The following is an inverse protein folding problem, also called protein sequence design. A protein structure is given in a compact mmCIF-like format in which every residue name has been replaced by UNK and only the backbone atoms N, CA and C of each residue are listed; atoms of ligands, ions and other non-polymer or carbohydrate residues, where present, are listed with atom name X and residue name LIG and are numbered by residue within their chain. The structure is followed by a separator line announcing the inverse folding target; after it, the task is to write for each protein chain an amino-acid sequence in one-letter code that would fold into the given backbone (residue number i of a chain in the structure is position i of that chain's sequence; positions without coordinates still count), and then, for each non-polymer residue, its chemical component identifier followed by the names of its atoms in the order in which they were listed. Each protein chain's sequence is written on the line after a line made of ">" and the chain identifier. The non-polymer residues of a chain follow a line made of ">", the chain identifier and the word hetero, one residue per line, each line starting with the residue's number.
data_IF_065895690291
#
_entry.id   IF_065895690291
#
_cell.length_a   1.000
_cell.length_b   1.000
_cell.length_c   1.000
_cell.angle_alpha   90.00
_cell.angle_beta   90.00
_cell.angle_gamma   90.00
#
_symmetry.space_group_name_H-M   'P 1'
#
loop_
_entity.id
_entity.type
_entity.pdbx_description
1 polymer ?
#
# COMPACT_ATOMS: atom_id res chain seq x y z
N UNK A 1 -12.00 -7.93 56.49
CA UNK A 1 -13.12 -8.44 55.23
C UNK A 1 -12.43 -7.55 54.18
N UNK A 2 -12.16 -6.08 54.04
CA UNK A 2 -12.02 -5.34 52.62
C UNK A 2 -10.92 -5.67 51.61
N UNK A 3 -9.28 -6.09 52.25
CA UNK A 3 -8.33 -6.75 51.69
C UNK A 3 -8.79 -7.42 50.99
N UNK A 4 -9.15 -8.72 50.79
CA UNK A 4 -9.29 -9.98 50.08
C UNK A 4 -10.26 -9.42 48.80
N UNK A 5 -10.90 -8.63 48.70
CA UNK A 5 -12.03 -7.90 48.00
C UNK A 5 -11.44 -7.30 46.60
N UNK A 6 -10.65 -6.43 47.61
CA UNK A 6 -9.68 -5.41 46.28
C UNK A 6 -8.36 -6.16 45.82
N UNK A 7 -7.67 -6.93 46.36
CA UNK A 7 -7.01 -7.51 45.76
C UNK A 7 -7.17 -9.08 44.75
N UNK A 8 -9.09 -9.26 44.53
CA UNK A 8 -9.25 -10.09 43.90
C UNK A 8 -10.11 -9.17 42.18
N UNK A 9 -10.89 -7.96 42.93
CA UNK A 9 -11.40 -6.77 41.62
C UNK A 9 -10.05 -6.48 40.80
N UNK A 10 -8.72 -6.14 41.18
CA UNK A 10 -7.72 -5.92 40.96
C UNK A 10 -6.90 -6.67 39.77
N UNK A 11 -7.12 -7.86 40.06
CA UNK A 11 -7.00 -9.40 39.58
C UNK A 11 -7.83 -9.60 38.29
N UNK A 12 -8.95 -8.83 38.38
CA UNK A 12 -9.80 -9.02 37.49
C UNK A 12 -9.62 -8.16 36.36
N UNK A 13 -9.58 -7.04 36.96
CA UNK A 13 -9.09 -5.60 36.27
C UNK A 13 -7.81 -5.99 35.51
N UNK A 14 -6.87 -6.47 35.79
CA UNK A 14 -5.59 -6.81 35.16
C UNK A 14 -5.82 -7.98 34.12
N UNK A 15 -6.71 -9.28 34.17
CA UNK A 15 -7.27 -9.73 33.20
C UNK A 15 -7.78 -9.34 32.04
N UNK A 16 -9.02 -8.32 32.26
CA UNK A 16 -9.70 -8.07 31.22
C UNK A 16 -8.63 -6.69 30.24
N UNK A 17 -8.03 -5.90 31.02
CA UNK A 17 -6.98 -5.13 30.07
C UNK A 17 -5.91 -6.14 29.23
N UNK A 18 -5.51 -7.34 29.69
CA UNK A 18 -4.84 -8.11 29.43
C UNK A 18 -5.62 -8.68 27.96
N UNK A 19 -6.79 -9.36 27.59
CA UNK A 19 -7.84 -9.65 27.15
C UNK A 19 -8.03 -8.15 25.88
N UNK A 20 -8.16 -8.10 26.26
CA UNK A 20 -8.51 -6.48 25.58
C UNK A 20 -7.01 -6.19 24.71
N UNK A 21 -6.14 -5.60 25.10
CA UNK A 21 -4.50 -6.03 24.40
C UNK A 21 -4.54 -7.59 23.58
N UNK A 22 -4.25 -8.15 23.93
CA UNK A 22 -4.82 -9.39 23.20
C UNK A 22 -5.59 -9.11 21.79
N UNK A 23 -6.37 -9.28 22.19
CA UNK A 23 -7.88 -9.17 21.01
C UNK A 23 -7.13 -7.81 20.10
N UNK A 24 -6.50 -6.66 20.67
CA UNK A 24 -6.17 -5.64 19.76
C UNK A 24 -4.72 -5.84 19.26
N UNK A 25 -4.09 -6.65 19.59
CA UNK A 25 -2.92 -7.13 19.07
C UNK A 25 -3.39 -8.16 17.66
N UNK A 26 -4.27 -9.10 18.17
CA UNK A 26 -4.53 -10.35 17.47
C UNK A 26 -5.58 -9.29 15.97
N UNK A 27 -5.96 -8.30 16.38
CA UNK A 27 -6.54 -7.26 15.69
C UNK A 27 -5.70 -6.18 14.12
N UNK A 28 -4.80 -6.09 15.11
CA UNK A 28 -3.07 -5.10 14.56
C UNK A 28 -2.85 -6.54 13.12
N UNK A 29 -2.34 -7.38 13.70
CA UNK A 29 -1.83 -8.79 12.62
C UNK A 29 -2.66 -8.96 11.92
N UNK A 30 -3.48 -9.28 12.17
CA UNK A 30 -4.73 -9.41 10.57
C UNK A 30 -5.20 -8.83 9.85
N UNK A 31 -5.21 -6.98 10.44
CA UNK A 31 -5.10 -5.98 9.59
C UNK A 31 -3.62 -5.88 8.62
N UNK A 32 -2.68 -6.15 9.41
CA UNK A 32 -1.13 -6.00 8.79
C UNK A 32 -1.16 -7.31 7.60
N UNK A 33 -1.57 -8.63 8.18
CA UNK A 33 -1.85 -9.50 6.84
C UNK A 33 -2.74 -9.60 5.90
N UNK A 34 -3.62 -8.90 6.30
CA UNK A 34 -4.52 -8.85 4.89
C UNK A 34 -3.70 -7.25 3.96
N UNK A 35 -3.48 -6.64 4.57
CA UNK A 35 -2.81 -5.61 3.36
C UNK A 35 -1.66 -5.87 2.81
N UNK A 36 -0.95 -6.36 3.62
CA UNK A 36 0.32 -6.61 2.85
C UNK A 36 0.14 -8.22 1.84
N UNK A 37 -0.89 -9.04 2.32
CA UNK A 37 -1.83 -10.05 0.89
C UNK A 37 -2.78 -9.64 -0.54
N UNK A 38 -2.73 -8.11 0.07
CA UNK A 38 -3.75 -7.15 -0.62
C UNK A 38 -2.74 -6.44 -2.05
N UNK A 39 -1.33 -5.90 -1.25
CA UNK A 39 -0.40 -5.46 -2.16
C UNK A 39 0.61 -6.31 -2.88
N UNK A 40 0.91 -7.88 -2.36
CA UNK A 40 1.09 -8.88 -2.63
C UNK A 40 0.49 -9.00 -4.39
N UNK A 41 -0.84 -9.44 -4.05
CA UNK A 41 -1.34 -9.82 -5.40
C UNK A 41 -1.92 -8.40 -6.75
N UNK A 42 -1.72 -7.66 -5.26
CA UNK A 42 -1.91 -6.07 -6.71
C UNK A 42 -0.63 -6.13 -7.69
N UNK A 43 0.34 -6.59 -6.60
CA UNK A 43 1.96 -6.10 -7.46
C UNK A 43 2.02 -7.96 -8.19
N UNK A 44 1.64 -8.22 -8.02
CA UNK A 44 1.95 -9.83 -8.83
C UNK A 44 0.53 -9.53 -10.35
N UNK A 45 -0.24 -9.03 -10.06
CA UNK A 45 -1.29 -8.88 -11.13
C UNK A 45 -0.96 -7.99 -11.55
N UNK A 46 -0.13 -6.68 -11.29
CA UNK A 46 0.06 -5.71 -12.33
C UNK A 46 1.38 -5.95 -12.79
N UNK A 47 2.50 -7.16 -12.19
CA UNK A 47 3.35 -7.12 -13.39
C UNK A 47 3.53 -7.92 -13.94
N UNK A 48 3.01 -9.60 -13.74
CA UNK A 48 2.86 -11.01 -14.75
C UNK A 48 1.54 -10.90 -15.58
N UNK A 49 0.16 -10.41 -15.32
CA UNK A 49 -0.86 -10.20 -16.22
C UNK A 49 -0.61 -9.07 -17.04
N UNK A 50 -0.08 -8.06 -17.47
CA UNK A 50 0.61 -7.60 -18.51
C UNK A 50 1.47 -8.58 -19.50
N UNK A 51 2.32 -9.26 -18.37
CA UNK A 51 3.20 -10.00 -19.23
C UNK A 51 2.73 -11.16 -19.97
N UNK A 52 1.99 -11.41 -19.57
CA UNK A 52 0.96 -12.80 -19.92
C UNK A 52 0.23 -12.21 -20.93
N UNK A 53 -0.35 -11.49 -20.76
CA UNK A 53 -1.44 -10.35 -22.03
C UNK A 53 -0.58 -10.21 -23.36
N UNK A 54 0.27 -9.76 -23.00
CA UNK A 54 1.85 -9.56 -24.29
C UNK A 54 2.09 -10.76 -24.66
N UNK A 55 2.15 -11.59 -24.24
CA UNK A 55 2.88 -12.99 -24.59
C UNK A 55 1.09 -13.91 -25.51
N UNK A 56 0.24 -13.68 -25.09
CA UNK A 56 -1.15 -14.15 -25.30
C UNK A 56 -2.00 -13.27 -26.52
N UNK A 57 -1.45 -12.23 -26.45
CA UNK A 57 -2.35 -11.49 -27.47
C UNK A 57 -1.71 -10.00 -27.79
N UNK A 58 -0.49 -10.29 -29.22
CA UNK A 58 0.42 -9.10 -28.86
C UNK A 58 -0.20 -8.03 -29.77
N UNK A 59 -1.18 -8.57 -30.51
CA UNK A 59 -1.94 -7.56 -31.70
C UNK A 59 -2.96 -6.99 -30.92
N UNK A 60 -3.51 -7.53 -30.11
CA UNK A 60 -4.31 -6.50 -29.10
C UNK A 60 -3.99 -6.03 -28.32
N UNK A 61 -2.29 -6.01 -27.85
CA UNK A 61 -1.74 -4.93 -26.96
C UNK A 61 -1.15 -4.11 -27.64
N UNK A 62 -0.51 -4.25 -29.19
CA UNK A 62 -0.46 -3.39 -29.85
C UNK A 62 -1.92 -2.14 -30.49
N UNK A 63 -2.84 -2.72 -30.61
CA UNK A 63 -3.57 -1.88 -30.53
C UNK A 63 -4.27 -1.12 -29.30
N UNK A 64 -4.05 -1.58 -28.82
CA UNK A 64 -4.01 -0.57 -27.37
C UNK A 64 -3.50 0.81 -26.91
N UNK A 65 -1.88 0.24 -27.44
CA UNK A 65 -0.97 1.24 -27.70
C UNK A 65 -0.90 2.29 -28.24
N UNK A 66 -1.44 1.35 -29.37
CA UNK A 66 -1.97 2.75 -30.93
C UNK A 66 -2.38 3.76 -30.17
N UNK A 67 -3.72 3.34 -29.24
CA UNK A 67 -4.66 4.21 -28.40
C UNK A 67 -4.18 4.84 -28.10
N UNK A 68 -3.17 4.50 -26.97
CA UNK A 68 -2.64 5.14 -25.47
C UNK A 68 -1.44 6.41 -26.29
N UNK A 69 -0.66 6.23 -27.08
CA UNK A 69 0.03 6.61 -27.95
C UNK A 69 -0.32 8.38 -28.44
N UNK A 70 -1.74 8.60 -28.91
CA UNK A 70 -2.23 9.32 -29.29
C UNK A 70 -2.78 10.46 -28.12
N UNK A 71 -1.90 10.71 -26.41
CA UNK A 71 -1.50 11.69 -25.85
C UNK A 71 -3.08 11.38 -24.94
N UNK A 72 -4.06 10.56 -25.22
CA UNK A 72 -5.23 10.35 -24.04
C UNK A 72 -4.70 9.21 -23.10
N UNK A 73 -3.63 8.74 -23.30
CA UNK A 73 -2.64 7.92 -21.78
C UNK A 73 -2.50 8.39 -20.91
N UNK A 74 -1.20 9.50 -21.05
CA UNK A 74 -0.78 9.99 -20.04
C UNK A 74 -1.35 10.31 -18.65
N UNK A 75 -2.30 11.15 -19.39
CA UNK A 75 -3.26 12.31 -18.29
C UNK A 75 -4.45 11.39 -17.52
N UNK A 76 -4.69 10.37 -17.99
CA UNK A 76 -5.64 9.20 -17.30
C UNK A 76 -4.60 8.07 -16.70
N UNK A 77 -3.10 8.01 -16.98
CA UNK A 77 -2.51 6.87 -16.34
C UNK A 77 -2.32 7.92 -14.48
N UNK A 78 -2.10 9.40 -15.54
CA UNK A 78 -1.61 9.91 -13.80
C UNK A 78 -2.78 9.83 -13.19
N UNK A 79 -4.02 10.53 -13.40
CA UNK A 79 -5.07 10.40 -13.10
C UNK A 79 -5.46 9.10 -11.92
N UNK A 80 -5.55 8.05 -12.50
CA UNK A 80 -5.37 6.61 -11.87
C UNK A 80 -4.42 6.55 -11.08
N UNK A 81 -3.12 6.90 -11.29
CA UNK A 81 -1.98 6.95 -10.32
C UNK A 81 -2.52 7.60 -9.22
N UNK A 82 -2.89 8.73 -9.03
CA UNK A 82 -3.02 9.29 -7.63
C UNK A 82 -4.23 9.13 -7.26
N UNK A 83 -5.50 8.49 -7.97
CA UNK A 83 -6.64 7.91 -7.04
C UNK A 83 -5.77 6.50 -6.84
N UNK A 84 -5.10 5.36 -7.26
CA UNK A 84 -4.51 4.76 -6.94
C UNK A 84 -3.76 4.75 -5.24
N UNK A 85 -2.83 5.69 -5.60
CA UNK A 85 -2.34 6.50 -4.70
C UNK A 85 -3.16 6.75 -3.08
N UNK A 86 -3.81 7.72 -3.16
CA UNK A 86 -4.72 7.97 -2.11
C UNK A 86 -5.56 7.20 -1.70
N UNK A 87 -5.86 5.61 -2.53
CA UNK A 87 -6.34 4.70 -1.77
C UNK A 87 -5.43 3.59 -1.05
N UNK A 88 -4.23 3.47 -1.73
CA UNK A 88 -3.38 2.53 -0.97
C UNK A 88 -3.13 3.67 0.31
N UNK A 89 -2.57 5.13 0.30
CA UNK A 89 -2.29 5.57 1.55
C UNK A 89 -3.28 5.87 2.43
N UNK A 90 -4.67 5.81 2.09
CA UNK A 90 -5.93 5.24 3.09
C UNK A 90 -5.78 4.00 3.93
N UNK A 91 -5.36 3.07 3.04
CA UNK A 91 -5.61 1.98 3.64
C UNK A 91 -4.55 1.47 4.44
N UNK A 92 -2.84 1.90 4.38
CA UNK A 92 -1.75 2.20 5.19
C UNK A 92 -2.71 2.77 6.47
N UNK A 93 -2.85 4.17 6.05
CA UNK A 93 -3.25 4.77 7.40
C UNK A 93 -4.48 4.18 8.21
N UNK A 94 -4.92 3.45 7.61
CA UNK A 94 -6.31 2.89 8.38
C UNK A 94 -5.44 1.21 9.38
N UNK A 95 -4.34 0.86 8.49
CA UNK A 95 -3.31 -0.20 9.44
C UNK A 95 -2.89 0.44 10.28
N UNK A 96 -2.33 1.95 9.93
CA UNK A 96 -1.16 2.50 10.84
C UNK A 96 -1.84 3.24 12.07
N UNK A 97 -3.43 3.14 12.08
CA UNK A 97 -4.00 3.98 13.00
C UNK A 97 -3.95 3.18 14.62
N UNK A 98 -3.68 4.17 15.48
CA UNK A 98 -3.42 3.75 16.78
C UNK A 98 -4.56 3.13 17.36
N UNK A 99 -4.55 2.06 17.15
CA UNK A 99 -5.45 1.43 18.66
C UNK A 99 -5.18 1.44 19.59
N UNK A 100 -5.85 2.18 20.80
CA UNK A 100 -5.36 2.76 22.17
C UNK A 100 -4.45 1.42 23.02
N UNK A 101 -4.85 0.64 22.60
CA UNK A 101 -3.69 -1.33 22.90
C UNK A 101 -2.96 -1.54 22.32
N UNK A 102 -2.55 -1.51 21.02
CA UNK A 102 -2.03 -1.85 20.22
C UNK A 102 -1.47 -0.96 19.29
N UNK A 103 -0.26 -1.02 19.12
CA UNK A 103 0.75 -0.51 18.10
C UNK A 103 1.83 -0.98 17.15
N UNK A 104 1.90 -0.73 15.61
CA UNK A 104 2.94 -0.93 14.88
C UNK A 104 4.51 -0.35 15.73
N UNK A 105 5.08 -1.34 15.47
CA UNK A 105 6.62 -0.74 15.93
C UNK A 105 6.66 0.39 14.77
N UNK A 106 7.39 1.84 14.59
CA UNK A 106 8.40 2.27 14.22
C UNK A 106 9.10 1.95 12.87
N UNK A 107 10.09 0.25 13.13
CA UNK A 107 10.17 -0.27 12.16
C UNK A 107 9.74 -0.88 11.06
N UNK A 108 8.59 -1.38 11.99
CA UNK A 108 7.52 -2.76 11.29
C UNK A 108 6.25 -1.25 10.45
N UNK A 109 6.06 0.11 10.86
CA UNK A 109 5.22 0.73 10.16
C UNK A 109 6.19 1.38 8.67
N UNK A 110 7.70 1.66 9.09
CA UNK A 110 8.34 2.10 7.75
C UNK A 110 8.21 1.21 6.51
N UNK A 111 8.58 -0.31 7.00
CA UNK A 111 8.92 -1.51 6.35
C UNK A 111 7.66 -1.40 5.63
N UNK A 112 5.87 -1.03 6.20
CA UNK A 112 5.14 -1.43 5.43
C UNK A 112 5.05 -0.20 3.97
N UNK A 113 4.76 0.83 4.77
CA UNK A 113 5.36 2.42 3.62
C UNK A 113 6.03 1.98 2.64
N UNK A 114 7.14 1.52 2.64
CA UNK A 114 8.30 1.22 1.70
C UNK A 114 7.69 0.06 0.91
N UNK A 115 7.19 -1.06 0.89
CA UNK A 115 6.18 -1.88 0.31
C UNK A 115 5.27 -1.43 -0.35
N UNK A 116 4.45 -0.42 0.49
CA UNK A 116 3.29 0.30 -0.20
C UNK A 116 4.09 0.82 -1.72
N UNK A 117 4.87 1.96 -1.21
CA UNK A 117 5.75 2.78 -1.96
C UNK A 117 5.91 2.10 -3.48
N UNK A 118 6.83 0.91 -2.88
CA UNK A 118 7.22 0.26 -4.52
C UNK A 118 6.11 -0.56 -5.08
N UNK A 119 5.17 -0.99 -4.41
CA UNK A 119 3.88 -1.58 -5.40
C UNK A 119 3.62 -0.50 -5.87
N UNK A 120 2.95 0.69 -5.53
CA UNK A 120 2.45 1.61 -6.25
C UNK A 120 3.54 1.84 -7.71
N UNK A 121 4.36 2.50 -7.38
CA UNK A 121 5.85 2.75 -8.32
C UNK A 121 5.80 1.22 -9.37
N UNK A 122 6.12 0.35 -8.91
CA UNK A 122 5.84 -0.62 -10.15
C UNK A 122 4.48 -0.70 -10.90
N UNK A 123 3.84 -0.45 -10.55
CA UNK A 123 2.14 -0.22 -11.18
C UNK A 123 2.75 0.39 -12.41
N UNK A 124 2.61 1.98 -11.69
CA UNK A 124 3.25 3.23 -12.42
C UNK A 124 4.40 2.82 -13.78
N UNK A 125 5.10 2.30 -13.16
CA UNK A 125 6.32 2.24 -14.00
C UNK A 125 5.46 1.07 -15.38
N UNK A 126 5.18 -0.45 -15.02
CA UNK A 126 4.52 -1.21 -15.75
C UNK A 126 3.80 -0.48 -16.31
N UNK A 127 2.63 0.21 -16.49
CA UNK A 127 1.71 0.76 -17.01
C UNK A 127 2.37 2.16 -18.22
N UNK A 128 3.18 2.64 -17.86
CA UNK A 128 4.00 3.53 -18.49
C UNK A 128 5.09 2.67 -19.60
N UNK A 129 5.56 1.62 -19.94
CA UNK A 129 6.83 0.95 -19.69
C UNK A 129 5.56 -0.54 -20.48
N UNK A 130 4.60 -0.18 -20.78
CA UNK A 130 3.59 -1.74 -20.62
C UNK A 130 3.85 -1.54 -22.84
N UNK A 131 4.14 -2.51 -23.26
CA UNK A 131 4.08 -3.10 -24.34
C UNK A 131 5.29 -2.11 -25.36
N UNK A 132 6.33 -1.57 -25.10
CA UNK A 132 7.45 -0.66 -26.12
C UNK A 132 8.81 -1.16 -24.76
N UNK A 133 9.39 -1.78 -25.36
CA UNK A 133 10.70 -2.23 -24.82
C UNK A 133 11.87 -1.46 -24.88
N UNK A 134 11.79 0.04 -25.81
CA UNK A 134 12.92 0.69 -26.66
C UNK A 134 12.05 2.23 -26.80
N UNK A 135 11.18 2.85 -26.58
CA UNK A 135 10.54 4.36 -26.25
C UNK A 135 10.29 4.87 -25.35
N UNK A 136 11.01 4.93 -24.29
CA UNK A 136 10.44 5.46 -23.02
C UNK A 136 11.09 6.93 -23.39
N UNK A 137 10.04 7.81 -23.75
CA UNK A 137 10.99 8.94 -23.73
C UNK A 137 11.12 10.02 -22.63
N UNK A 138 12.49 10.69 -22.35
CA UNK A 138 13.03 11.47 -21.09
C UNK A 138 11.54 11.79 -20.35
N UNK A 139 10.95 12.40 -20.75
CA UNK A 139 9.47 12.97 -20.23
C UNK A 139 8.48 11.89 -19.51
N UNK A 140 8.70 10.69 -19.79
CA UNK A 140 8.02 9.52 -19.55
C UNK A 140 8.35 9.13 -18.19
N UNK A 141 10.12 9.25 -18.00
CA UNK A 141 10.88 8.39 -16.83
C UNK A 141 10.63 9.77 -15.71
N UNK A 142 11.02 11.06 -16.48
CA UNK A 142 10.51 11.94 -15.71
C UNK A 142 9.44 12.18 -14.76
N UNK A 143 8.39 11.71 -15.42
CA UNK A 143 7.02 11.25 -14.84
C UNK A 143 6.94 10.48 -13.46
N UNK A 144 7.22 9.25 -13.98
CA UNK A 144 7.40 7.87 -13.14
C UNK A 144 8.11 8.63 -12.21
N UNK A 145 10.09 8.96 -12.19
CA UNK A 145 10.24 9.42 -10.91
C UNK A 145 9.93 10.25 -10.32
N UNK A 146 9.17 11.66 -10.79
CA UNK A 146 8.49 12.64 -9.67
C UNK A 146 7.35 11.94 -9.22
N UNK A 147 6.69 11.24 -9.66
CA UNK A 147 5.35 10.30 -9.37
C UNK A 147 5.88 9.62 -8.14
N UNK A 148 6.87 8.71 -8.35
CA UNK A 148 7.88 7.91 -7.55
C UNK A 148 7.77 8.76 -6.13
N UNK A 149 8.16 9.94 -6.10
CA UNK A 149 9.27 10.99 -5.36
C UNK A 149 7.43 11.22 -4.36
N UNK A 150 6.65 11.50 -5.13
CA UNK A 150 5.52 12.25 -4.46
C UNK A 150 4.96 11.53 -3.70
N UNK A 151 4.88 10.07 -3.98
CA UNK A 151 4.46 8.68 -3.73
C UNK A 151 5.02 8.37 -2.31
N UNK A 152 6.22 8.65 -2.20
CA UNK A 152 7.20 8.27 -1.28
C UNK A 152 7.29 9.28 -0.38
N UNK A 153 6.98 10.61 -0.76
CA UNK A 153 6.88 11.68 0.46
C UNK A 153 5.25 11.85 1.08
N UNK A 154 4.32 11.55 0.64
CA UNK A 154 3.37 10.86 1.16
C UNK A 154 3.51 9.38 1.89
N UNK A 155 3.49 8.66 1.49
CA UNK A 155 3.96 7.54 2.59
C UNK A 155 4.39 7.99 3.90
N UNK A 156 5.74 8.20 3.82
CA UNK A 156 6.51 9.08 5.03
C UNK A 156 5.43 10.22 5.66
N UNK A 157 4.96 10.66 5.15
CA UNK A 157 4.05 11.38 6.13
C UNK A 157 2.59 11.36 6.38
N UNK A 158 2.34 9.69 6.31
CA UNK A 158 1.48 8.79 6.68
C UNK A 158 1.68 7.84 7.91
N UNK A 159 2.98 7.36 7.54
CA UNK A 159 3.72 7.57 8.65
C UNK A 159 4.43 7.72 9.87
N UNK A 160 4.86 9.35 9.62
CA UNK A 160 4.96 9.94 10.40
C UNK A 160 3.67 11.15 11.38
N UNK A 161 2.58 11.05 10.44
CA UNK A 161 0.86 11.05 11.18
C UNK A 161 0.73 10.19 12.59
N UNK A 162 1.52 8.87 12.05
CA UNK A 162 0.39 7.80 12.97
C UNK A 162 1.35 7.29 14.08
N UNK A 163 2.60 7.37 13.88
CA UNK A 163 3.32 6.70 14.73
C UNK A 163 4.27 8.00 16.11
N UNK A 164 3.68 9.22 15.63
CA UNK A 164 4.03 10.54 16.43
C UNK A 164 2.85 10.41 17.46
#
# INVERSE_FOLDING_TARGET
>A
MSATIVGAARKMEGHQAKEEKDAAEKKLLSAVRNYSIFLYVVFVFSTLALRVAAKAAPAAVASAQCFLAGGYGLTVTVASFAAATLLLQALLARVLRPSTSARLTPLAAWSLAAVTWCCITSIFHNCLTFGDENLGGYGEWAAAAGASVANLAMSARTVRRHLA
#
